data_IF_075670112124
#
_entry.id   IF_075670112124
#
_cell.length_a   1.000
_cell.length_b   1.000
_cell.length_c   1.000
_cell.angle_alpha   90.00
_cell.angle_beta   90.00
_cell.angle_gamma   90.00
#
_symmetry.space_group_name_H-M   'P 1'
#
loop_
_entity.id
_entity.type
_entity.pdbx_description
1 polymer ?
#
# COMPACT_ATOMS: atom_id res chain seq x y z
N UNK A 1 1.42 9.40 -13.89
CA UNK A 1 1.57 10.96 -14.35
C UNK A 1 0.25 11.84 -13.70
N UNK A 2 -0.30 12.27 -12.34
CA UNK A 2 -1.65 12.56 -11.56
C UNK A 2 -1.23 13.88 -11.23
N UNK A 3 -1.85 14.65 -12.29
CA UNK A 3 -2.16 16.02 -12.32
C UNK A 3 -4.05 16.04 -11.75
N UNK A 4 -4.26 16.46 -10.45
CA UNK A 4 -5.27 16.95 -9.82
C UNK A 4 -5.43 18.63 -10.64
N UNK A 5 -6.20 18.27 -11.86
CA UNK A 5 -6.25 19.72 -12.50
C UNK A 5 -7.33 20.40 -11.64
N UNK A 6 -7.01 21.25 -10.54
CA UNK A 6 -8.15 22.17 -10.42
C UNK A 6 -8.94 22.60 -11.82
N UNK A 7 -10.11 22.64 -11.39
CA UNK A 7 -10.85 23.62 -13.08
C UNK A 7 -10.55 24.52 -13.12
N UNK A 8 -10.00 25.36 -14.43
CA UNK A 8 -10.11 26.35 -14.32
C UNK A 8 -11.24 27.14 -13.84
N UNK A 9 -11.72 28.33 -12.86
CA UNK A 9 -12.64 28.32 -12.73
C UNK A 9 -13.69 29.23 -13.94
N UNK A 10 -13.71 28.57 -14.60
CA UNK A 10 -15.15 28.94 -15.76
C UNK A 10 -15.06 27.93 -16.81
N UNK A 11 -14.92 27.13 -16.91
CA UNK A 11 -15.64 25.77 -17.90
C UNK A 11 -15.93 24.82 -16.80
N UNK A 12 -17.39 24.01 -17.04
CA UNK A 12 -18.13 22.91 -16.50
C UNK A 12 -17.39 21.98 -16.90
N UNK A 13 -17.05 20.64 -16.12
CA UNK A 13 -16.09 19.62 -16.06
C UNK A 13 -16.59 18.91 -16.76
N UNK A 14 -15.98 17.83 -17.50
CA UNK A 14 -16.97 17.46 -19.04
C UNK A 14 -17.91 16.03 -18.37
N UNK A 15 -19.01 15.87 -18.89
CA UNK A 15 -20.10 15.27 -18.14
C UNK A 15 -19.45 13.63 -18.18
N UNK A 16 -19.76 13.41 -16.99
CA UNK A 16 -19.28 12.20 -16.30
C UNK A 16 -19.55 11.11 -16.88
N UNK A 17 -19.12 10.13 -17.37
CA UNK A 17 -19.84 8.74 -17.78
C UNK A 17 -20.52 7.99 -16.80
N UNK A 18 -21.01 7.95 -15.67
CA UNK A 18 -22.23 7.25 -14.74
C UNK A 18 -22.13 6.11 -15.00
N UNK A 19 -22.37 5.97 -16.38
CA UNK A 19 -22.24 4.09 -16.19
C UNK A 19 -21.47 3.53 -16.81
N UNK A 20 -19.69 4.00 -16.93
CA UNK A 20 -18.87 3.77 -17.80
C UNK A 20 -18.63 2.47 -16.73
N UNK A 21 -18.94 2.84 -15.19
CA UNK A 21 -18.01 1.40 -14.37
C UNK A 21 -19.10 0.37 -14.79
N UNK A 22 -20.52 0.47 -14.82
CA UNK A 22 -21.75 -0.67 -15.02
C UNK A 22 -21.20 -1.25 -16.29
N UNK A 23 -21.13 -0.35 -17.39
CA UNK A 23 -20.78 -1.02 -18.74
C UNK A 23 -19.42 -1.61 -18.68
N UNK A 24 -18.11 -1.33 -18.31
CA UNK A 24 -17.49 -2.28 -17.70
C UNK A 24 -17.11 -3.60 -17.79
N UNK A 25 -18.51 -3.63 -16.18
CA UNK A 25 -18.58 -4.54 -15.64
C UNK A 25 -19.52 -5.62 -16.63
N UNK A 26 -20.63 -5.06 -17.44
CA UNK A 26 -20.88 -5.85 -18.60
C UNK A 26 -20.40 -6.63 -19.53
N UNK A 27 -18.78 -6.04 -19.69
CA UNK A 27 -18.21 -6.23 -20.90
C UNK A 27 -17.15 -8.06 -19.71
N UNK A 28 -17.09 -7.76 -19.05
CA UNK A 28 -16.48 -8.59 -18.01
C UNK A 28 -17.70 -9.63 -17.76
N UNK A 29 -19.06 -9.79 -17.19
CA UNK A 29 -20.11 -10.69 -17.25
C UNK A 29 -19.77 -11.61 -18.91
N UNK A 30 -19.28 -10.94 -19.64
CA UNK A 30 -19.87 -11.34 -21.45
C UNK A 30 -18.31 -12.35 -21.53
N UNK A 31 -17.92 -12.02 -20.58
CA UNK A 31 -16.01 -12.27 -21.32
C UNK A 31 -16.22 -13.86 -20.55
N UNK A 32 -16.91 -13.98 -18.88
CA UNK A 32 -17.09 -15.10 -18.03
C UNK A 32 -17.96 -15.88 -18.95
N UNK A 33 -19.05 -15.76 -19.35
CA UNK A 33 -20.14 -16.40 -19.79
C UNK A 33 -19.59 -17.32 -21.56
N UNK A 34 -18.70 -16.24 -22.18
CA UNK A 34 -18.01 -16.72 -23.31
C UNK A 34 -16.96 -17.81 -22.67
N UNK A 35 -16.32 -17.98 -21.90
CA UNK A 35 -14.88 -18.71 -21.05
C UNK A 35 -16.29 -19.90 -20.92
N UNK A 36 -16.94 -19.84 -19.87
CA UNK A 36 -17.96 -20.89 -20.03
C UNK A 36 -18.66 -21.92 -21.16
N UNK A 37 -18.76 -21.21 -21.54
CA UNK A 37 -19.59 -21.97 -23.16
C UNK A 37 -18.35 -22.56 -23.68
N UNK A 38 -17.09 -21.87 -23.89
CA UNK A 38 -16.26 -22.47 -24.60
C UNK A 38 -15.52 -23.74 -23.80
N UNK A 39 -15.70 -23.79 -22.47
CA UNK A 39 -15.27 -24.91 -21.95
C UNK A 39 -16.19 -26.28 -21.60
N UNK A 40 -17.20 -25.76 -21.82
CA UNK A 40 -18.25 -26.83 -22.12
C UNK A 40 -18.68 -27.79 -23.65
N UNK A 41 -18.21 -26.64 -24.40
CA UNK A 41 -17.96 -26.96 -25.96
C UNK A 41 -16.94 -27.82 -26.63
N UNK A 42 -16.03 -28.11 -25.77
CA UNK A 42 -14.42 -28.87 -26.27
C UNK A 42 -13.45 -27.82 -27.10
N UNK A 43 -13.96 -26.68 -26.38
CA UNK A 43 -13.37 -25.27 -27.95
C UNK A 43 -11.57 -26.11 -27.08
N UNK A 44 -10.37 -26.51 -27.92
CA UNK A 44 -9.59 -27.11 -27.61
C UNK A 44 -8.70 -25.91 -26.87
N UNK A 45 -7.69 -26.85 -25.91
CA UNK A 45 -6.71 -26.23 -25.16
C UNK A 45 -5.74 -24.71 -25.35
N UNK A 46 -6.35 -23.92 -26.44
CA UNK A 46 -5.57 -22.42 -26.10
C UNK A 46 -6.73 -21.20 -25.90
N UNK A 47 -6.27 -21.10 -24.97
CA UNK A 47 -7.43 -19.99 -24.56
C UNK A 47 -8.18 -20.14 -23.79
N UNK A 48 -8.12 -19.83 -22.07
CA UNK A 48 -9.52 -19.43 -21.52
C UNK A 48 -9.05 -17.76 -21.49
N UNK A 49 -10.39 -17.51 -21.74
CA UNK A 49 -10.73 -16.07 -21.62
C UNK A 49 -11.00 -15.85 -20.33
N UNK A 50 -10.36 -15.67 -19.30
CA UNK A 50 -10.52 -15.61 -17.91
C UNK A 50 -9.78 -14.09 -17.77
N UNK A 51 -10.75 -13.01 -16.63
CA UNK A 51 -10.20 -11.81 -16.31
C UNK A 51 -9.16 -12.10 -15.81
N UNK A 52 -8.12 -11.23 -15.94
CA UNK A 52 -6.99 -11.08 -15.12
C UNK A 52 -6.92 -9.69 -14.45
N UNK A 53 -6.03 -9.39 -13.38
CA UNK A 53 -5.88 -7.99 -12.95
C UNK A 53 -6.04 -6.63 -13.92
N UNK A 54 -5.08 -6.97 -14.74
CA UNK A 54 -5.19 -5.32 -15.99
C UNK A 54 -6.66 -5.28 -16.44
N UNK A 55 -7.58 -6.57 -16.40
CA UNK A 55 -9.08 -6.22 -16.96
C UNK A 55 -9.65 -5.77 -15.75
N UNK A 56 -9.63 -6.20 -14.50
CA UNK A 56 -10.30 -5.86 -13.48
C UNK A 56 -9.97 -4.29 -13.13
N UNK A 57 -8.69 -3.85 -13.41
CA UNK A 57 -7.76 -2.52 -13.10
C UNK A 57 -8.77 -1.36 -13.71
N UNK A 58 -9.10 -1.81 -15.39
CA UNK A 58 -9.47 -1.16 -16.05
C UNK A 58 -10.83 -0.82 -15.58
N UNK A 59 -11.95 -2.09 -15.40
CA UNK A 59 -13.22 -1.85 -14.64
C UNK A 59 -13.21 -0.98 -13.22
N UNK A 60 -11.90 -1.20 -12.53
CA UNK A 60 -12.04 -0.32 -11.48
C UNK A 60 -11.69 0.94 -11.69
N UNK A 61 -11.08 1.19 -12.85
CA UNK A 61 -10.27 2.89 -13.14
C UNK A 61 -12.18 3.60 -13.98
N UNK A 62 -12.56 2.22 -14.65
CA UNK A 62 -14.12 2.98 -14.90
C UNK A 62 -15.08 3.71 -13.94
N UNK A 63 -14.80 3.03 -12.68
CA UNK A 63 -16.09 2.96 -11.41
C UNK A 63 -15.17 4.41 -11.00
N UNK A 64 -13.55 4.58 -11.07
CA UNK A 64 -13.18 5.75 -10.42
C UNK A 64 -13.06 7.17 -11.36
N UNK A 65 -13.35 7.02 -12.52
CA UNK A 65 -13.83 8.42 -13.34
C UNK A 65 -15.48 8.56 -13.42
N UNK A 66 -16.40 7.81 -13.15
CA UNK A 66 -17.88 7.41 -13.04
C UNK A 66 -18.53 8.41 -12.23
N UNK A 67 -17.94 8.29 -11.38
CA UNK A 67 -18.09 9.66 -10.01
C UNK A 67 -19.69 8.61 -9.50
N UNK A 68 -20.02 7.72 -9.84
CA UNK A 68 -21.43 7.02 -9.22
C UNK A 68 -21.42 6.40 -7.96
N UNK A 69 -22.13 7.27 -6.95
CA UNK A 69 -22.46 6.71 -5.99
C UNK A 69 -22.28 5.20 -5.11
N UNK A 70 -22.32 4.32 -5.93
CA UNK A 70 -22.31 2.64 -6.06
C UNK A 70 -20.89 2.17 -6.51
N UNK A 71 -20.45 3.26 -7.22
CA UNK A 71 -18.86 2.61 -7.38
C UNK A 71 -17.83 2.74 -6.37
N UNK A 72 -18.09 2.95 -5.30
CA UNK A 72 -16.86 2.47 -4.49
C UNK A 72 -17.85 1.27 -3.76
N UNK A 73 -18.44 0.58 -3.72
CA UNK A 73 -19.47 -0.53 -3.30
C UNK A 73 -19.15 -1.58 -4.75
N UNK A 74 -19.15 -0.96 -5.47
CA UNK A 74 -18.87 -1.90 -6.93
C UNK A 74 -17.28 -2.42 -7.13
N UNK A 75 -16.67 -1.04 -6.26
CA UNK A 75 -15.16 -1.63 -6.51
C UNK A 75 -14.30 -2.50 -5.47
N UNK A 76 -15.25 -2.69 -3.83
CA UNK A 76 -15.41 -3.35 -3.05
C UNK A 76 -15.23 -4.53 -3.51
N UNK A 77 -16.74 -5.20 -4.22
CA UNK A 77 -16.75 -6.25 -4.67
C UNK A 77 -16.12 -7.06 -5.27
N UNK A 78 -15.51 -6.30 -6.49
CA UNK A 78 -14.41 -6.44 -7.41
C UNK A 78 -13.42 -6.90 -6.44
N UNK A 79 -12.76 -6.13 -5.70
CA UNK A 79 -11.39 -6.59 -5.01
C UNK A 79 -11.76 -7.97 -4.22
N UNK A 80 -12.46 -7.81 -3.75
CA UNK A 80 -13.46 -9.12 -2.79
C UNK A 80 -13.04 -10.31 -3.36
N UNK A 81 -13.65 -10.30 -4.82
CA UNK A 81 -13.78 -11.17 -5.52
C UNK A 81 -12.27 -11.80 -6.33
N UNK A 82 -11.24 -10.80 -6.53
CA UNK A 82 -9.81 -11.36 -7.01
C UNK A 82 -9.03 -11.86 -5.87
N UNK A 83 -9.64 -11.14 -4.55
CA UNK A 83 -8.58 -11.93 -3.56
C UNK A 83 -9.23 -13.00 -3.13
N UNK A 84 -10.59 -13.38 -3.07
CA UNK A 84 -10.55 -14.77 -3.02
C UNK A 84 -10.43 -15.60 -4.40
N UNK A 85 -10.22 -15.10 -5.42
CA UNK A 85 -9.90 -15.88 -6.76
C UNK A 85 -8.42 -16.42 -6.61
N UNK A 86 -7.60 -15.00 -6.12
CA UNK A 86 -5.89 -15.51 -5.81
C UNK A 86 -5.84 -16.77 -4.81
N UNK A 87 -6.74 -16.65 -3.46
CA UNK A 87 -6.51 -17.51 -2.52
C UNK A 87 -6.82 -18.72 -2.81
N UNK A 88 -7.89 -19.16 -3.80
CA UNK A 88 -8.08 -20.30 -4.13
C UNK A 88 -7.28 -20.95 -4.97
N UNK A 89 -6.45 -19.92 -5.90
CA UNK A 89 -5.21 -20.11 -6.67
C UNK A 89 -4.30 -21.26 -6.36
N UNK A 90 -4.12 -20.62 -5.32
CA UNK A 90 -3.32 -20.20 -4.53
C UNK A 90 -3.21 -22.26 -3.60
N UNK A 91 -4.66 -22.11 -2.88
CA UNK A 91 -4.51 -23.39 -2.51
C UNK A 91 -4.21 -24.36 -3.54
N UNK A 92 -5.57 -24.62 -4.98
CA UNK A 92 -5.14 -25.41 -5.73
C UNK A 92 -3.41 -25.40 -6.15
N UNK A 93 -2.49 -24.60 -6.52
CA UNK A 93 -1.20 -24.77 -6.66
C UNK A 93 -0.30 -25.56 -5.66
N UNK A 94 -1.33 -25.48 -4.47
CA UNK A 94 -0.41 -26.01 -3.03
C UNK A 94 -1.25 -27.69 -2.80
N UNK A 95 -1.91 -28.12 -3.61
CA UNK A 95 -2.67 -29.21 -3.60
C UNK A 95 -2.27 -29.97 -4.49
N UNK A 96 -1.62 -29.35 -5.78
CA UNK A 96 -1.14 -30.24 -7.29
C UNK A 96 0.65 -30.75 -6.41
N UNK A 97 1.11 -29.74 -5.93
CA UNK A 97 2.25 -30.34 -5.29
C UNK A 97 2.52 -31.32 -4.23
N UNK A 98 1.47 -31.27 -3.32
CA UNK A 98 1.17 -32.62 -2.72
C UNK A 98 0.71 -33.73 -3.56
N UNK A 99 0.02 -34.14 -4.27
CA UNK A 99 -0.68 -34.72 -5.05
C UNK A 99 0.87 -35.98 -6.02
N UNK A 100 1.36 -35.83 -5.55
CA UNK A 100 2.75 -36.17 -7.15
C UNK A 100 2.84 -37.56 -6.90
N UNK A 101 1.66 -38.24 -6.84
CA UNK A 101 1.73 -39.97 -6.98
C UNK A 101 2.97 -40.24 -8.00
N UNK A 102 4.17 -40.93 -7.20
CA UNK A 102 4.87 -41.63 -8.14
C UNK A 102 4.89 -42.51 -9.33
N UNK A 103 4.52 -41.72 -10.60
CA UNK A 103 4.44 -42.30 -11.45
C UNK A 103 5.88 -42.64 -12.21
N UNK A 104 6.02 -43.90 -12.66
CA UNK A 104 6.75 -45.25 -13.11
C UNK A 104 7.71 -43.96 -14.33
N UNK A 105 8.81 -43.74 -14.03
CA UNK A 105 10.27 -43.21 -15.32
C UNK A 105 9.31 -44.24 -16.02
N UNK A 106 9.53 -43.69 -16.98
CA UNK A 106 9.35 -44.24 -18.19
C UNK A 106 8.52 -43.08 -19.61
N UNK A 107 8.88 -41.69 -19.10
CA UNK A 107 8.36 -41.13 -20.65
C UNK A 107 9.27 -39.58 -20.67
N UNK A 108 10.48 -40.21 -21.55
CA UNK A 108 11.19 -38.74 -21.54
C UNK A 108 10.77 -37.80 -22.86
N UNK A 109 9.60 -37.06 -22.39
CA UNK A 109 8.98 -36.17 -23.26
C UNK A 109 8.90 -34.64 -22.91
N UNK A 110 9.86 -34.20 -23.36
CA UNK A 110 9.56 -32.35 -23.29
C UNK A 110 9.57 -31.60 -22.01
N UNK A 111 11.25 -30.91 -22.34
CA UNK A 111 11.15 -29.64 -21.31
C UNK A 111 9.93 -28.61 -21.34
N UNK A 112 8.85 -27.66 -21.04
CA UNK A 112 8.18 -27.12 -21.06
C UNK A 112 7.75 -26.18 -20.14
N UNK A 113 8.52 -25.62 -19.20
CA UNK A 113 8.51 -24.36 -18.88
C UNK A 113 7.95 -24.29 -17.02
N UNK A 114 8.31 -24.94 -16.03
CA UNK A 114 8.15 -24.64 -14.99
C UNK A 114 7.83 -22.77 -14.91
N UNK A 115 6.72 -22.68 -15.69
CA UNK A 115 6.43 -20.95 -14.68
C UNK A 115 5.52 -21.26 -13.49
N UNK A 116 6.36 -20.31 -12.41
CA UNK A 116 5.21 -20.28 -11.44
C UNK A 116 3.65 -20.27 -11.89
N UNK A 117 2.93 -20.53 -10.78
CA UNK A 117 1.26 -20.25 -11.23
C UNK A 117 1.19 -18.56 -10.52
N UNK A 118 1.67 -17.51 -11.67
CA UNK A 118 1.35 -16.51 -11.53
C UNK A 118 -0.59 -16.35 -11.35
N UNK A 119 -0.97 -15.88 -9.81
CA UNK A 119 -2.28 -15.87 -10.17
C UNK A 119 -2.52 -14.64 -10.56
N UNK A 120 -3.19 -14.82 -12.09
CA UNK A 120 -3.41 -13.53 -13.18
C UNK A 120 -4.45 -12.69 -12.39
N UNK A 121 -5.37 -12.61 -11.36
CA UNK A 121 -6.23 -12.30 -10.89
C UNK A 121 -5.93 -11.56 -9.16
N UNK A 122 -4.32 -11.51 -9.10
CA UNK A 122 -3.87 -10.93 -7.80
C UNK A 122 -4.28 -9.97 -7.35
N UNK A 123 -4.45 -8.78 -7.01
CA UNK A 123 -4.44 -7.94 -6.16
C UNK A 123 -3.28 -7.33 -5.99
N UNK A 124 -3.17 -6.13 -6.43
CA UNK A 124 -1.95 -5.89 -6.57
C UNK A 124 -2.28 -3.91 -5.88
N UNK A 125 -0.85 -2.90 -5.67
CA UNK A 125 -0.92 -1.76 -5.36
C UNK A 125 -2.10 -0.60 -6.17
N UNK A 126 -1.91 -1.30 -7.44
CA UNK A 126 -3.04 -0.71 -8.50
C UNK A 126 -4.28 -0.88 -7.99
N UNK A 127 -4.53 -1.80 -8.00
CA UNK A 127 -6.49 -2.34 -7.53
C UNK A 127 -6.69 -1.53 -6.53
N UNK A 128 -5.99 -1.36 -5.17
CA UNK A 128 -5.95 -1.21 -3.61
C UNK A 128 -6.37 0.25 -4.09
N UNK A 129 -5.57 1.07 -4.97
CA UNK A 129 -5.40 2.33 -4.95
C UNK A 129 -6.55 2.91 -5.90
N UNK A 130 -6.94 2.28 -6.78
CA UNK A 130 -8.43 2.44 -7.62
C UNK A 130 -9.50 2.45 -6.55
N UNK A 131 -9.70 1.73 -5.71
CA UNK A 131 -11.06 0.79 -4.74
C UNK A 131 -10.83 2.62 -3.60
N UNK A 132 -9.72 2.47 -3.22
CA UNK A 132 -9.47 3.85 -2.45
C UNK A 132 -10.26 5.26 -3.11
N UNK A 133 -9.84 5.11 -4.61
CA UNK A 133 -9.75 6.15 -5.39
C UNK A 133 -11.61 6.58 -5.75
N UNK A 134 -12.11 5.12 -5.86
CA UNK A 134 -13.47 5.52 -6.19
C UNK A 134 -14.58 5.96 -4.97
N UNK A 135 -13.92 5.10 -3.63
CA UNK A 135 -14.83 6.00 -2.50
C UNK A 135 -14.13 7.25 -2.25
N UNK A 136 -12.94 8.03 -2.49
CA UNK A 136 -12.30 9.47 -2.94
C UNK A 136 -13.49 10.30 -3.49
N UNK A 137 -13.81 9.66 -5.00
CA UNK A 137 -14.69 10.38 -5.87
C UNK A 137 -16.15 9.94 -5.73
N UNK A 138 -16.97 9.19 -4.62
CA UNK A 138 -17.88 8.94 -4.81
C UNK A 138 -18.67 9.66 -3.51
N UNK A 139 -19.75 10.26 -3.87
CA UNK A 139 -21.28 11.06 -2.99
C UNK A 139 -21.68 10.03 -1.81
N UNK A 140 -20.83 8.46 -1.71
CA UNK A 140 -21.54 8.27 -0.43
C UNK A 140 -21.25 8.47 0.53
N UNK A 141 -21.70 8.14 1.61
CA UNK A 141 -21.61 8.60 3.17
C UNK A 141 -20.72 7.26 3.69
N UNK A 142 -19.49 7.70 4.72
CA UNK A 142 -18.51 7.08 5.52
C UNK A 142 -18.04 6.60 4.48
N UNK A 143 -17.09 7.39 3.09
CA UNK A 143 -16.44 7.42 2.21
C UNK A 143 -14.89 6.92 2.93
N UNK A 144 -14.22 7.93 3.50
CA UNK A 144 -13.33 8.24 4.07
C UNK A 144 -12.80 6.55 5.05
N UNK A 145 -14.29 6.23 5.61
CA UNK A 145 -14.02 5.10 6.62
C UNK A 145 -13.48 4.11 5.68
N UNK A 146 -14.49 3.78 4.31
CA UNK A 146 -13.96 2.89 3.62
C UNK A 146 -12.61 2.90 2.79
N UNK A 147 -12.58 4.11 2.43
CA UNK A 147 -11.10 4.20 1.53
C UNK A 147 -10.28 3.99 2.85
N UNK A 148 -9.91 4.29 4.05
CA UNK A 148 -9.47 3.72 5.15
C UNK A 148 -9.41 2.36 5.71
N UNK A 149 -10.40 1.57 5.30
CA UNK A 149 -10.74 -0.08 5.18
C UNK A 149 -9.67 -0.70 3.91
N UNK A 150 -9.81 0.02 2.93
CA UNK A 150 -9.30 -0.72 1.89
C UNK A 150 -7.48 -0.78 1.68
N UNK A 151 -7.73 0.66 2.48
CA UNK A 151 -6.11 0.76 2.41
C UNK A 151 -5.51 -0.54 4.02
N UNK A 152 -5.80 -0.29 4.82
CA UNK A 152 -5.94 -1.17 6.26
C UNK A 152 -6.01 -2.92 5.76
N UNK A 153 -6.93 -3.31 4.69
CA UNK A 153 -6.77 -4.59 3.79
C UNK A 153 -5.58 -4.88 3.08
N UNK A 154 -5.45 -3.74 3.08
CA UNK A 154 -3.84 -3.90 1.70
C UNK A 154 -2.53 -3.91 2.63
N UNK A 155 -2.90 -2.98 3.75
CA UNK A 155 -1.52 -3.37 4.99
C UNK A 155 -1.33 -4.96 5.53
N UNK A 156 -2.68 -5.89 5.58
CA UNK A 156 -2.87 -6.79 6.66
C UNK A 156 -2.49 -8.12 5.33
N UNK A 157 -2.27 -7.72 4.20
CA UNK A 157 -2.13 -8.99 3.51
C UNK A 157 -0.41 -8.91 3.37
N UNK A 158 -0.66 -7.13 3.38
CA UNK A 158 1.30 -7.06 3.50
C UNK A 158 2.21 -7.86 4.86
N UNK A 159 1.35 -7.72 5.93
CA UNK A 159 1.89 -8.14 6.82
C UNK A 159 1.81 -9.80 6.82
N UNK A 160 0.78 -10.56 6.94
CA UNK A 160 0.29 -11.80 6.68
C UNK A 160 1.52 -12.43 5.56
N UNK A 161 1.95 -11.86 4.48
CA UNK A 161 3.11 -12.16 3.64
C UNK A 161 4.32 -12.38 4.20
N UNK A 162 4.47 -11.10 5.00
CA UNK A 162 5.87 -10.72 5.72
C UNK A 162 5.99 -12.18 7.09
N UNK A 163 5.03 -12.55 7.41
CA UNK A 163 4.83 -13.47 8.20
C UNK A 163 5.08 -15.17 7.70
N UNK A 164 4.14 -14.55 6.51
CA UNK A 164 3.91 -16.21 5.81
C UNK A 164 5.91 -16.40 5.39
N UNK A 165 6.41 -15.95 4.45
CA UNK A 165 7.95 -15.37 4.38
C UNK A 165 8.57 -15.53 5.52
N UNK A 166 8.78 -14.85 7.21
CA UNK A 166 9.21 -15.22 7.95
C UNK A 166 9.36 -16.79 8.36
N UNK A 167 8.14 -17.57 8.12
CA UNK A 167 7.70 -18.64 8.44
C UNK A 167 8.89 -20.09 7.82
N UNK A 168 7.95 -19.44 6.70
CA UNK A 168 8.98 -20.66 5.72
C UNK A 168 10.10 -20.16 5.91
N UNK A 169 11.25 -19.46 5.99
CA UNK A 169 12.59 -19.27 6.27
C UNK A 169 12.95 -20.08 7.67
N UNK A 170 11.99 -20.03 8.79
CA UNK A 170 12.11 -20.49 10.31
C UNK A 170 12.17 -21.81 10.04
N UNK A 171 11.80 -22.68 8.96
CA UNK A 171 11.43 -23.75 8.47
C UNK A 171 12.40 -24.76 7.75
N UNK A 172 13.36 -23.69 6.48
CA UNK A 172 14.28 -24.68 6.09
C UNK A 172 15.53 -24.11 6.70
N UNK A 173 15.78 -23.79 7.65
CA UNK A 173 16.71 -23.86 8.93
C UNK A 173 16.76 -24.91 9.82
N UNK A 174 15.89 -25.29 10.06
CA UNK A 174 15.03 -26.39 11.47
C UNK A 174 15.61 -27.89 10.73
N UNK A 175 15.42 -27.54 9.47
CA UNK A 175 15.73 -29.24 8.46
C UNK A 175 17.30 -29.41 8.35
N UNK A 176 18.13 -28.30 9.19
CA UNK A 176 19.57 -28.52 8.46
C UNK A 176 20.09 -28.94 9.75
N UNK A 177 19.79 -29.10 11.71
CA UNK A 177 20.13 -29.00 12.80
C UNK A 177 20.03 -30.59 12.96
N UNK A 178 19.81 -31.55 12.09
CA UNK A 178 19.62 -33.13 12.62
C UNK A 178 20.17 -33.92 11.99
N UNK A 179 20.83 -33.62 10.91
CA UNK A 179 21.79 -34.55 10.16
C UNK A 179 23.39 -34.62 10.26
N UNK A 180 23.88 -35.01 11.38
CA UNK A 180 24.79 -35.60 12.26
C UNK A 180 24.99 -36.88 11.44
N UNK A 181 26.29 -37.06 10.55
CA UNK A 181 26.34 -38.41 9.95
C UNK A 181 25.39 -39.09 8.86
N UNK A 182 25.63 -39.20 7.17
CA UNK A 182 26.25 -39.95 6.48
C UNK A 182 26.25 -39.35 4.60
N UNK A 183 27.18 -39.76 4.28
CA UNK A 183 27.29 -39.55 2.62
C UNK A 183 25.98 -39.08 2.00
N UNK A 184 26.14 -37.76 0.82
CA UNK A 184 25.75 -38.11 -0.31
C UNK A 184 24.19 -38.65 -1.06
N UNK A 185 23.46 -37.21 -1.23
CA UNK A 185 22.29 -37.90 -1.89
C UNK A 185 22.46 -35.78 -1.80
N UNK A 186 22.34 -35.58 -3.46
CA UNK A 186 21.98 -34.24 -3.78
C UNK A 186 20.10 -33.35 -2.68
N UNK A 187 20.70 -32.42 -2.71
CA UNK A 187 20.20 -31.14 -2.50
C UNK A 187 18.55 -31.66 -2.45
N UNK A 188 17.47 -32.09 -1.97
CA UNK A 188 15.94 -31.93 -1.80
C UNK A 188 15.81 -31.15 -1.01
N UNK A 189 15.94 -29.23 -1.49
CA UNK A 189 15.09 -28.49 -0.71
C UNK A 189 13.69 -29.08 -1.33
N UNK A 190 12.90 -29.55 -0.23
CA UNK A 190 11.53 -29.54 -0.62
C UNK A 190 10.33 -28.76 -1.53
N UNK A 191 9.74 -28.99 -2.15
CA UNK A 191 9.08 -28.26 -2.99
C UNK A 191 8.46 -27.03 -2.71
N UNK A 192 7.44 -27.27 -1.21
CA UNK A 192 6.76 -27.02 -0.44
C UNK A 192 7.16 -25.68 -0.09
N UNK A 193 7.98 -25.57 0.41
CA UNK A 193 8.94 -24.60 0.81
C UNK A 193 9.61 -23.55 -0.55
N UNK A 194 9.64 -23.28 -1.29
CA UNK A 194 9.98 -23.27 -2.42
C UNK A 194 8.61 -22.61 -3.20
N UNK A 195 7.73 -23.32 -3.45
CA UNK A 195 6.64 -22.50 -3.48
C UNK A 195 5.55 -21.08 -2.45
N UNK A 196 5.94 -22.11 -1.14
CA UNK A 196 5.62 -20.93 -0.23
C UNK A 196 6.20 -19.66 0.06
N UNK A 197 7.50 -19.79 -0.56
CA UNK A 197 8.64 -18.42 -0.69
C UNK A 197 8.17 -17.59 -1.45
N UNK A 198 7.88 -18.52 -2.79
CA UNK A 198 7.64 -17.51 -3.93
C UNK A 198 6.51 -16.74 -3.93
N UNK A 199 5.24 -17.84 -3.43
CA UNK A 199 4.29 -17.29 -3.46
C UNK A 199 4.05 -16.13 -2.23
N UNK A 200 4.70 -15.66 -1.18
CA UNK A 200 4.96 -15.24 -0.14
C UNK A 200 5.34 -13.71 -0.77
N UNK A 201 6.77 -14.10 -1.56
CA UNK A 201 7.26 -13.06 -2.25
C UNK A 201 6.76 -12.16 -3.31
N UNK A 202 5.70 -12.48 -3.65
CA UNK A 202 5.29 -12.24 -5.02
C UNK A 202 3.63 -11.57 -4.48
N UNK A 203 2.87 -12.12 -3.07
CA UNK A 203 2.42 -11.21 -2.35
C UNK A 203 2.88 -10.03 -1.81
N UNK A 204 4.19 -9.76 -1.38
CA UNK A 204 4.30 -8.83 -0.77
C UNK A 204 4.91 -7.87 -1.28
N UNK A 205 5.57 -8.12 -2.96
CA UNK A 205 5.48 -7.25 -4.04
C UNK A 205 4.14 -6.32 -4.54
N UNK A 206 3.06 -7.58 -4.19
CA UNK A 206 1.72 -6.89 -5.02
C UNK A 206 1.02 -6.13 -3.68
N UNK A 207 0.90 -6.62 -2.82
CA UNK A 207 0.27 -5.77 -1.36
C UNK A 207 1.13 -4.42 -0.70
N UNK A 208 2.46 -4.31 -0.72
CA UNK A 208 3.31 -2.74 0.07
C UNK A 208 2.69 -1.76 -0.16
N UNK A 209 2.02 -1.31 1.24
CA UNK A 209 1.37 0.40 1.14
C UNK A 209 2.44 0.86 0.26
N UNK A 210 1.73 2.03 -0.63
CA UNK A 210 2.67 3.28 -0.89
C UNK A 210 2.49 4.28 -1.17
N UNK A 211 2.90 5.58 -0.91
CA UNK A 211 2.48 6.57 -0.39
C UNK A 211 1.04 7.25 -1.52
N UNK A 212 0.68 6.33 -2.37
CA UNK A 212 -0.12 6.85 -3.34
C UNK A 212 -1.80 6.58 -2.84
N UNK A 213 -1.64 5.27 -2.14
CA UNK A 213 -2.64 5.11 -1.12
C UNK A 213 -2.88 5.59 -0.35
N UNK A 214 -2.12 6.14 0.84
CA UNK A 214 -2.26 7.04 2.00
C UNK A 214 -2.68 8.40 1.18
N UNK A 215 -2.33 8.84 -0.02
CA UNK A 215 -2.65 10.33 -0.35
C UNK A 215 -3.71 10.05 -1.02
N UNK A 216 -4.40 8.99 -1.63
CA UNK A 216 -5.94 8.72 -1.92
C UNK A 216 -6.98 8.71 -0.62
N UNK A 217 -6.32 8.19 0.63
CA UNK A 217 -7.32 7.85 1.74
C UNK A 217 -7.56 9.84 2.41
N UNK A 218 -6.60 10.13 2.71
CA UNK A 218 -6.13 11.57 3.17
C UNK A 218 -7.02 12.46 1.90
N UNK A 219 -7.20 12.22 0.56
CA UNK A 219 -8.32 12.89 -0.31
C UNK A 219 -9.82 12.82 -0.21
N UNK A 220 -10.04 11.52 0.27
CA UNK A 220 -11.41 10.63 0.53
C UNK A 220 -11.80 12.00 1.98
N UNK A 221 -10.95 11.71 2.73
CA UNK A 221 -11.18 12.55 4.01
C UNK A 221 -11.59 14.54 3.49
N UNK A 222 -10.50 14.80 2.44
CA UNK A 222 -11.13 16.01 2.42
C UNK A 222 -11.74 16.30 1.74
N UNK A 223 -12.61 15.42 0.68
CA UNK A 223 -14.10 15.42 0.03
C UNK A 223 -14.98 15.23 0.95
N UNK A 224 -15.22 14.90 2.13
CA UNK A 224 -16.15 14.65 3.09
C UNK A 224 -17.22 15.95 3.69
N UNK A 225 -16.83 17.24 3.24
CA UNK A 225 -16.96 18.02 3.54
C UNK A 225 -18.48 18.63 3.43
N UNK A 226 -19.03 18.05 2.74
CA UNK A 226 -20.89 18.06 2.47
C UNK A 226 -21.09 17.14 3.28
N UNK A 227 -20.65 15.93 4.25
CA UNK A 227 -20.85 14.82 5.42
C UNK A 227 -22.00 16.02 6.61
N UNK A 228 -22.48 14.97 7.62
CA UNK A 228 -22.77 15.95 8.65
C UNK A 228 -21.86 16.12 9.49
N UNK A 229 -21.42 16.07 11.13
CA UNK A 229 -20.84 16.82 12.12
C UNK A 229 -19.91 15.62 12.15
N UNK A 230 -20.38 14.56 12.78
CA UNK A 230 -20.27 13.78 12.86
C UNK A 230 -18.85 12.70 12.02
N UNK A 231 -19.57 12.64 10.81
CA UNK A 231 -18.74 12.00 9.43
C UNK A 231 -17.47 13.28 9.36
N UNK A 232 -17.79 14.48 9.35
CA UNK A 232 -16.79 15.11 9.12
C UNK A 232 -16.04 15.08 10.61
N UNK A 233 -16.06 14.93 11.68
CA UNK A 233 -15.11 14.39 12.60
C UNK A 233 -14.38 13.13 12.67
N UNK A 234 -15.00 12.11 12.01
CA UNK A 234 -14.42 10.62 11.80
C UNK A 234 -13.73 10.82 10.64
N UNK A 235 -13.63 11.79 9.49
CA UNK A 235 -13.01 11.89 8.19
C UNK A 235 -11.60 12.55 8.79
N UNK A 236 -11.65 13.56 9.61
CA UNK A 236 -10.41 13.96 10.46
C UNK A 236 -9.69 13.34 11.15
N UNK A 237 -10.38 12.42 12.03
CA UNK A 237 -9.72 11.32 12.79
C UNK A 237 -8.41 10.53 12.02
N UNK A 238 -9.20 9.97 10.91
CA UNK A 238 -9.08 9.17 9.94
C UNK A 238 -7.97 9.94 9.18
N UNK A 239 -8.29 10.86 8.56
CA UNK A 239 -7.02 12.19 7.97
C UNK A 239 -5.53 11.72 9.09
N UNK A 240 -6.12 12.11 10.66
CA UNK A 240 -4.96 11.86 11.50
C UNK A 240 -4.32 10.93 11.43
N UNK A 241 -4.80 9.70 11.76
CA UNK A 241 -4.35 8.35 11.68
C UNK A 241 -3.52 8.25 10.56
N UNK A 242 -3.99 8.35 9.10
CA UNK A 242 -3.46 8.08 8.12
C UNK A 242 -2.32 8.68 7.81
N UNK A 243 -2.11 9.88 8.59
CA UNK A 243 -0.84 10.53 8.20
C UNK A 243 0.02 10.33 9.40
N UNK A 244 -0.57 9.75 10.66
CA UNK A 244 0.68 9.29 11.41
C UNK A 244 1.35 7.99 11.81
N UNK A 245 0.56 7.28 10.91
CA UNK A 245 1.24 5.87 10.28
C UNK A 245 2.09 6.00 9.37
N UNK A 246 1.65 6.58 8.01
CA UNK A 246 2.54 7.40 7.00
C UNK A 246 4.07 7.58 8.06
N UNK A 247 4.16 8.45 8.63
CA UNK A 247 5.34 9.03 9.39
C UNK A 247 5.76 8.17 9.76
N UNK A 248 5.34 7.07 10.94
CA UNK A 248 5.72 6.13 11.82
C UNK A 248 6.13 4.72 10.68
N UNK A 249 5.98 4.86 9.51
CA UNK A 249 6.42 3.83 8.17
C UNK A 249 7.49 4.24 7.88
N UNK A 250 7.16 5.73 7.89
CA UNK A 250 8.76 6.60 7.23
C UNK A 250 9.55 6.19 8.20
N UNK A 251 9.61 5.93 9.39
CA UNK A 251 10.85 6.16 10.45
C UNK A 251 11.24 4.70 10.72
N UNK A 252 10.39 3.64 10.75
CA UNK A 252 10.83 2.37 11.12
C UNK A 252 11.66 1.07 10.54
N UNK A 253 12.38 1.40 9.11
CA UNK A 253 12.94 0.65 8.58
C UNK A 253 14.34 0.90 8.42
N UNK A 254 15.07 2.17 9.12
CA UNK A 254 16.09 2.73 9.66
C UNK A 254 16.54 1.64 10.69
N UNK A 255 16.08 1.08 11.66
CA UNK A 255 16.42 0.82 13.40
C UNK A 255 16.36 -0.75 13.31
N UNK A 256 17.18 -1.64 13.02
CA UNK A 256 17.27 -2.79 13.05
C UNK A 256 18.73 -3.29 12.90
N UNK A 257 20.00 -2.90 12.87
CA UNK A 257 21.24 -3.51 13.19
C UNK A 257 21.56 -2.36 14.22
N UNK A 258 22.71 -3.34 14.83
CA UNK A 258 23.02 -2.75 16.64
C UNK A 258 23.67 -1.71 16.59
N UNK A 259 22.48 -0.26 17.31
CA UNK A 259 23.55 0.41 18.56
C UNK A 259 23.32 1.14 19.60
N UNK A 260 23.01 -0.68 20.94
CA UNK A 260 22.80 -0.23 22.22
C UNK A 260 22.78 1.22 22.55
N UNK A 261 21.44 1.95 23.58
CA UNK A 261 22.13 2.51 24.49
C UNK A 261 23.31 2.18 25.02
N UNK A 262 24.38 3.27 24.95
CA UNK A 262 25.37 3.53 26.28
C UNK A 262 24.80 4.95 26.82
N UNK A 263 23.52 4.19 28.21
CA UNK A 263 23.64 5.10 29.13
C UNK A 263 24.25 4.55 29.82
N UNK A 264 25.09 5.75 30.38
CA UNK A 264 25.53 6.24 31.65
C UNK A 264 25.64 4.88 32.99
N UNK A 265 26.56 4.51 32.88
CA UNK A 265 27.21 3.54 34.09
C UNK A 265 28.54 3.85 34.37
N UNK A 266 28.97 4.88 34.97
CA UNK A 266 30.01 5.23 35.96
C UNK A 266 29.87 3.81 37.01
N UNK A 267 31.46 3.33 37.19
CA UNK A 267 31.92 2.44 38.18
C UNK A 267 31.76 0.99 38.40
N UNK A 268 32.19 -0.02 37.88
CA UNK A 268 33.26 -0.37 39.21
C UNK A 268 34.25 -1.32 38.46
N UNK A 269 35.59 -1.74 39.32
CA UNK A 269 36.93 -2.10 39.19
C UNK A 269 36.68 -3.86 39.84
N UNK A 270 37.12 -4.55 38.61
CA UNK A 270 38.31 -5.61 39.04
C UNK A 270 39.03 -6.24 37.90
N UNK A 271 39.97 -5.85 37.97
CA UNK A 271 41.51 -6.17 38.60
C UNK A 271 41.62 -7.85 38.34
N UNK A 272 42.40 -8.62 37.11
CA UNK A 272 43.29 -9.29 37.43
C UNK A 272 43.66 -10.32 36.50
N UNK A 273 44.62 -10.42 35.76
CA UNK A 273 45.48 -11.26 35.24
C UNK A 273 45.35 -12.30 33.96
N UNK A 274 46.30 -11.75 32.77
CA UNK A 274 47.02 -12.85 32.30
C UNK A 274 46.30 -14.22 31.88
N UNK A 275 47.10 -15.07 31.07
CA UNK A 275 47.93 -14.89 30.53
C UNK A 275 47.00 -16.02 28.66
N UNK A 276 47.87 -15.79 27.58
CA UNK A 276 48.05 -16.90 26.81
C UNK A 276 47.22 -17.54 25.44
N UNK A 277 47.46 -16.90 24.24
CA UNK A 277 47.97 -17.46 23.17
C UNK A 277 47.01 -19.24 23.06
N UNK A 278 46.15 -18.72 21.99
CA UNK A 278 45.58 -19.30 20.80
C UNK A 278 44.71 -18.60 20.11
N UNK A 279 45.41 -18.02 18.80
CA UNK A 279 44.32 -18.09 18.24
C UNK A 279 43.60 -19.12 16.77
N UNK A 280 42.69 -19.48 17.15
CA UNK A 280 42.18 -20.52 16.80
C UNK A 280 40.94 -19.47 15.49
N UNK A 281 41.02 -19.29 14.12
CA UNK A 281 40.05 -19.15 13.50
C UNK A 281 38.90 -19.89 13.54
N UNK A 282 37.98 -19.45 13.88
CA UNK A 282 36.70 -20.24 13.38
C UNK A 282 35.60 -19.19 12.78
N UNK A 283 36.32 -19.31 11.29
CA UNK A 283 34.93 -18.62 10.57
C UNK A 283 33.78 -19.05 10.96
N UNK A 284 33.04 -18.60 11.34
CA UNK A 284 31.55 -19.24 11.98
C UNK A 284 30.83 -18.49 10.91
N UNK A 285 30.63 -18.90 9.67
CA UNK A 285 30.39 -17.62 8.34
C UNK A 285 28.65 -17.56 9.04
N UNK A 286 28.89 -15.84 9.12
CA UNK A 286 27.59 -15.52 9.80
C UNK A 286 27.05 -15.08 8.35
N UNK A 287 25.76 -15.84 7.58
CA UNK A 287 25.45 -15.88 6.57
C UNK A 287 24.64 -14.91 6.29
N UNK A 288 24.98 -13.60 5.83
CA UNK A 288 24.23 -12.39 5.28
C UNK A 288 22.78 -12.69 5.21
N UNK A 289 21.75 -11.94 6.21
CA UNK A 289 20.51 -11.79 5.42
C UNK A 289 20.41 -11.14 4.35
N UNK A 290 19.78 -11.64 3.03
CA UNK A 290 19.41 -11.21 2.23
C UNK A 290 18.67 -9.81 2.57
N UNK A 291 19.03 -8.87 2.11
CA UNK A 291 18.70 -7.48 2.02
C UNK A 291 17.58 -7.28 1.51
N UNK A 292 16.36 -6.49 1.85
CA UNK A 292 14.79 -6.32 1.49
C UNK A 292 14.87 -5.76 -0.04
N UNK A 293 14.07 -5.63 -0.97
CA UNK A 293 14.12 -4.33 -2.05
C UNK A 293 14.53 -3.43 -1.73
N UNK A 294 15.40 -3.17 -3.07
CA UNK A 294 16.14 -1.86 -3.03
C UNK A 294 15.68 -0.60 -3.08
N UNK A 295 14.38 -0.40 -2.66
CA UNK A 295 13.45 0.92 -2.72
C UNK A 295 12.96 1.09 -1.49
N UNK A 296 13.58 2.14 -0.74
CA UNK A 296 12.94 2.93 0.34
C UNK A 296 11.51 3.02 0.85
N UNK A 297 10.86 2.49 1.40
CA UNK A 297 9.65 3.10 1.74
C UNK A 297 9.35 4.51 1.34
N UNK A 298 8.26 4.95 0.46
CA UNK A 298 8.48 5.82 0.02
C UNK A 298 7.80 7.02 1.13
N UNK A 299 8.44 7.77 1.95
CA UNK A 299 8.25 8.36 3.09
C UNK A 299 7.16 9.43 2.61
N UNK A 300 6.30 10.38 3.44
CA UNK A 300 5.85 11.26 3.46
C UNK A 300 5.84 12.37 1.99
N UNK A 301 5.34 12.67 1.16
CA UNK A 301 5.73 13.80 0.00
C UNK A 301 5.23 15.40 0.54
N UNK A 302 5.13 16.18 -0.21
CA UNK A 302 4.71 17.71 -0.42
C UNK A 302 3.13 17.34 -0.45
N UNK A 303 2.77 16.51 -1.20
CA UNK A 303 1.57 16.57 -1.59
C UNK A 303 0.95 15.44 -0.45
N UNK A 304 1.82 14.74 0.08
CA UNK A 304 0.95 14.15 1.43
C UNK A 304 0.52 14.52 2.46
N UNK A 305 1.34 16.16 3.12
CA UNK A 305 1.27 17.20 3.93
C UNK A 305 0.13 18.11 3.12
N UNK A 306 0.51 18.44 1.86
CA UNK A 306 -0.71 19.47 1.42
C UNK A 306 -2.14 18.98 1.25
N UNK A 307 -2.55 17.09 1.31
CA UNK A 307 -3.40 16.48 0.82
C UNK A 307 -3.91 16.98 2.65
N UNK A 308 -3.36 16.55 3.35
CA UNK A 308 -3.54 16.45 5.15
C UNK A 308 -4.06 17.55 5.27
N UNK A 309 -3.24 18.94 5.11
CA UNK A 309 -3.85 20.51 5.30
C UNK A 309 -5.30 20.67 4.62
N UNK A 310 -5.09 20.35 3.17
CA UNK A 310 -6.61 20.40 2.62
C UNK A 310 -7.66 19.47 3.24
N UNK A 311 -7.88 18.81 3.64
CA UNK A 311 -8.64 17.93 4.77
C UNK A 311 -8.63 18.80 6.08
N UNK A 312 -7.69 19.16 6.90
CA UNK A 312 -8.11 19.96 7.90
C UNK A 312 -8.34 21.40 7.38
N UNK A 313 -8.89 21.73 6.86
CA UNK A 313 -9.17 23.03 6.16
C UNK A 313 -10.72 22.83 5.66
N UNK A 314 -11.45 21.80 4.81
CA UNK A 314 -12.59 21.64 4.10
C UNK A 314 -13.68 21.12 4.77
N UNK A 315 -13.26 20.12 6.23
CA UNK A 315 -14.04 19.26 7.11
C UNK A 315 -14.79 20.77 7.67
N UNK A 316 -14.43 22.04 7.75
CA UNK A 316 -15.12 22.91 8.48
C UNK A 316 -15.30 22.68 10.20
N UNK A 317 -14.35 22.13 11.01
CA UNK A 317 -14.25 21.58 12.21
C UNK A 317 -13.77 23.09 12.89
N UNK A 318 -13.64 23.30 14.00
CA UNK A 318 -13.83 23.85 15.06
C UNK A 318 -11.88 24.46 15.18
N UNK A 319 -11.70 25.69 15.15
CA UNK A 319 -10.43 25.72 14.93
C UNK A 319 -9.58 25.11 16.56
N UNK A 320 -10.04 25.08 17.56
CA UNK A 320 -9.02 24.62 18.65
C UNK A 320 -9.02 23.28 18.57
N UNK A 321 -9.43 22.23 17.44
CA UNK A 321 -9.29 20.91 17.33
C UNK A 321 -8.27 20.76 16.02
N UNK A 322 -8.93 21.31 15.12
CA UNK A 322 -7.78 21.76 13.77
C UNK A 322 -6.32 21.91 14.30
N UNK A 323 -6.14 23.41 14.71
CA UNK A 323 -5.13 24.20 14.70
C UNK A 323 -3.70 23.40 15.40
N UNK A 324 -3.75 22.33 16.38
CA UNK A 324 -2.95 21.52 16.62
C UNK A 324 -2.06 20.89 15.51
N UNK A 325 -2.85 20.28 14.70
CA UNK A 325 -3.25 19.22 13.97
C UNK A 325 -2.00 19.78 12.85
N UNK A 326 -2.71 21.01 12.39
CA UNK A 326 -1.99 21.97 11.13
C UNK A 326 -0.60 22.21 11.88
N UNK A 327 -0.59 22.51 12.35
CA UNK A 327 1.13 23.14 13.18
C UNK A 327 2.18 21.73 13.48
N UNK A 328 1.37 20.65 13.68
CA UNK A 328 2.17 19.34 13.84
C UNK A 328 2.68 19.00 12.57
N UNK A 329 1.84 18.73 11.81
CA UNK A 329 2.19 18.57 10.35
C UNK A 329 3.10 19.89 9.59
N UNK A 330 2.76 20.87 9.44
CA UNK A 330 3.81 22.12 8.88
C UNK A 330 4.77 21.18 9.47
N UNK A 331 5.00 21.61 11.00
CA UNK A 331 6.69 21.77 11.17
C UNK A 331 7.03 20.06 10.61
N UNK A 332 6.61 18.89 10.78
CA UNK A 332 7.00 17.80 10.47
C UNK A 332 7.33 18.18 8.86
N UNK A 333 6.66 18.12 8.12
CA UNK A 333 7.03 18.61 6.27
C UNK A 333 8.24 19.80 6.03
N UNK A 334 8.07 20.81 7.30
CA UNK A 334 9.59 21.79 7.70
C UNK A 334 10.58 20.61 8.07
N UNK A 335 10.61 19.88 8.85
CA UNK A 335 11.58 18.86 9.79
C UNK A 335 12.25 18.23 8.55
N UNK A 336 11.36 18.17 7.33
CA UNK A 336 11.73 16.69 6.12
C UNK A 336 12.15 17.19 4.76
N UNK A 337 12.17 18.95 5.18
CA UNK A 337 12.49 19.83 3.80
C UNK A 337 11.75 20.00 2.85
N UNK A 338 10.49 19.30 2.72
CA UNK A 338 8.96 19.31 1.83
C UNK A 338 8.10 20.38 1.72
N UNK A 339 8.84 21.46 2.48
CA UNK A 339 7.26 22.59 1.78
C UNK A 339 7.91 22.95 0.79
N UNK A 340 7.03 23.40 -0.22
CA UNK A 340 6.39 23.78 -1.34
C UNK A 340 5.37 24.92 -1.18
N UNK A 341 5.08 25.26 -2.77
CA UNK A 341 4.31 26.04 -2.88
C UNK A 341 2.80 25.56 -2.82
N UNK A 342 2.37 24.34 -2.87
CA UNK A 342 1.35 23.33 -2.69
C UNK A 342 1.14 23.37 -1.01
N UNK A 343 1.77 22.98 -0.36
CA UNK A 343 1.74 22.82 0.82
C UNK A 343 1.69 24.42 2.02
N UNK A 344 2.44 25.64 1.22
CA UNK A 344 1.57 26.93 1.89
C UNK A 344 0.62 27.48 1.22
N UNK A 345 -0.03 27.01 0.07
CA UNK A 345 -1.05 27.38 -0.63
C UNK A 345 -2.38 26.81 0.65
N UNK A 346 -1.82 24.94 0.72
CA UNK A 346 -2.92 24.23 1.56
C UNK A 346 -3.08 24.86 3.05
N UNK A 347 -1.76 25.65 3.61
CA UNK A 347 -2.08 26.07 4.56
C UNK A 347 -2.55 27.12 4.66
N UNK A 348 -2.77 28.36 4.44
CA UNK A 348 -3.32 29.70 3.46
C UNK A 348 -5.01 29.34 3.65
N UNK A 349 -5.56 27.96 3.05
CA UNK A 349 -6.43 27.64 3.56
C UNK A 349 -7.18 27.26 4.65
N UNK A 350 -5.94 26.41 5.57
CA UNK A 350 -6.96 25.78 6.22
C UNK A 350 -6.06 26.01 7.74
N UNK A 351 -5.77 26.93 8.04
CA UNK A 351 -5.01 27.45 9.13
C UNK A 351 -5.32 28.93 9.04
N UNK A 352 -6.15 29.27 10.29
CA UNK A 352 -6.07 30.93 10.82
C UNK A 352 -4.87 31.94 10.33
N UNK A 353 -5.00 33.48 10.19
CA UNK A 353 -4.42 34.18 10.12
C UNK A 353 -3.49 34.10 11.01
N UNK A 354 -3.46 34.31 11.95
CA UNK A 354 -2.27 34.27 13.39
C UNK A 354 -1.68 32.56 12.99
N UNK A 355 -1.85 32.09 13.03
CA UNK A 355 -1.66 30.76 12.77
C UNK A 355 -0.70 30.36 11.56
N UNK A 356 -1.33 30.88 10.30
CA UNK A 356 -0.65 30.85 8.98
C UNK A 356 1.02 31.79 8.94
N UNK A 357 0.74 32.64 9.76
CA UNK A 357 1.76 34.13 9.78
C UNK A 357 2.70 33.64 10.70
N UNK A 358 2.31 32.94 12.28
CA UNK A 358 3.72 32.64 13.05
C UNK A 358 4.46 31.55 12.00
N UNK A 359 3.93 30.87 11.69
CA UNK A 359 4.21 29.29 10.35
C UNK A 359 4.93 29.46 9.70
N UNK A 360 4.75 30.57 8.88
CA UNK A 360 5.85 31.15 7.56
C UNK A 360 6.82 32.26 7.91
N UNK A 361 6.70 33.07 9.10
CA UNK A 361 7.33 33.98 9.93
C UNK A 361 8.67 33.24 10.33
N UNK A 362 8.62 31.83 11.05
CA UNK A 362 9.37 30.79 11.19
C UNK A 362 10.69 30.53 9.87
N UNK A 363 9.84 30.22 8.87
CA UNK A 363 10.82 30.13 7.46
C UNK A 363 11.72 31.03 7.25
N UNK A 364 11.63 32.50 7.60
CA UNK A 364 12.12 33.68 6.87
C UNK A 364 11.48 34.29 6.32
N UNK A 365 10.25 33.80 5.28
CA UNK A 365 9.45 34.21 4.39
C UNK A 365 9.15 35.48 4.86
N UNK A 366 8.88 36.61 4.21
CA UNK A 366 8.71 37.77 4.68
C UNK A 366 6.99 37.91 4.84
N UNK A 367 6.32 38.41 5.55
CA UNK A 367 5.18 38.44 6.75
C UNK A 367 3.85 38.78 5.44
N UNK A 368 4.61 39.26 4.13
CA UNK A 368 3.73 40.01 3.38
C UNK A 368 4.00 39.52 1.48
N UNK A 369 2.59 37.79 2.11
CA UNK A 369 2.47 37.84 0.52
C UNK A 369 1.74 38.63 0.54
N UNK A 370 1.73 40.14 -0.41
CA UNK A 370 1.05 40.91 -1.17
C UNK A 370 -0.69 40.78 -1.08
N UNK A 371 -1.39 41.19 -0.39
CA UNK A 371 -2.97 41.38 -0.92
C UNK A 371 -3.27 41.45 -2.09
N UNK A 372 -3.00 40.75 -3.03
CA UNK A 372 -4.05 41.01 -4.38
C UNK A 372 -5.93 41.04 -3.54
N UNK A 373 -6.52 41.90 -3.54
CA UNK A 373 -8.02 42.12 -3.43
C UNK A 373 -8.24 41.84 -4.51
N UNK A 374 -8.71 40.43 -4.41
CA UNK A 374 -9.62 39.59 -5.24
C UNK A 374 -10.99 40.51 -5.41
N UNK A 375 -11.40 41.14 -6.28
CA UNK A 375 -12.26 42.50 -6.25
C UNK A 375 -13.33 41.85 -6.16
N UNK A 376 -14.56 42.80 -5.46
CA UNK A 376 -15.51 43.28 -4.77
C UNK A 376 -16.33 43.10 -6.23
N UNK A 377 -17.59 43.16 -6.19
CA UNK A 377 -18.64 42.72 -7.58
C UNK A 377 -18.87 41.45 -8.01
N UNK A 378 -20.58 41.16 -7.44
CA UNK A 378 -21.81 41.24 -8.51
C UNK A 378 -22.70 40.66 -6.69
N UNK A 379 -23.81 41.73 -6.72
CA UNK A 379 -24.63 42.26 -7.28
C UNK A 379 -25.63 41.88 -8.38
#
# INVERSE_FOLDING_TARGET
IFFSFAPSMGSPPPPRHTDAGRSAERVVRSMERLDAYIAETGGGKRRRLRPNAFIMNAVLQAWAQSGDEGGGEAAERILEDMERADAAEAEEATARVGGREEKDDNDVGGGGGGGAPSSDLRPNQRTYGLVIQCWAKSDAPRKAERALAALDRMRERYKEAVTARRRAAAKANDGNDGSGDTGAHNGATTPTTTTTTTMASSVLAAARPNIHAYNAVLNACAFSSNADESERNRAFEIAVRTLDELLREGEGEGEGDGAAKVASASSASASGRTNDGRENEAEGGVVAMPTPPTSPPEGPTPATFGTFLKACGRLSLPDGTVRPHVRRAFYECRRRGLVDDFVLTQLRYSAPDDVFTELTEALGLPGSVSTVPLGGGLG
#
